data_IF_647167096025
#
_entry.id   IF_647167096025
#
_cell.length_a   1.000
_cell.length_b   1.000
_cell.length_c   1.000
_cell.angle_alpha   90.00
_cell.angle_beta   90.00
_cell.angle_gamma   90.00
#
_symmetry.space_group_name_H-M   'P 1'
#
loop_
_entity.id
_entity.type
_entity.pdbx_description
1 polymer ?
#
# COMPACT_ATOMS: atom_id res chain seq x y z
N UNK A 1 16.33 23.85 -7.26
CA UNK A 1 15.68 23.63 -5.53
C UNK A 1 14.69 24.52 -5.36
N UNK A 2 13.46 24.49 -4.52
CA UNK A 2 12.75 25.63 -4.16
C UNK A 2 13.42 26.52 -2.91
N UNK A 3 13.72 27.25 -3.27
CA UNK A 3 14.53 28.10 -2.32
C UNK A 3 13.42 29.02 -1.13
N UNK A 4 14.26 29.39 0.11
CA UNK A 4 13.69 29.90 1.36
C UNK A 4 12.59 31.07 0.87
N UNK A 5 13.06 31.28 0.01
CA UNK A 5 12.47 32.92 -0.28
C UNK A 5 10.86 32.64 -1.32
N UNK A 6 10.58 31.33 -1.50
CA UNK A 6 9.61 30.97 -2.64
C UNK A 6 8.11 31.86 -1.67
N UNK A 7 7.03 32.94 -2.62
CA UNK A 7 5.72 33.01 -2.08
C UNK A 7 5.09 32.09 -2.21
N UNK A 8 4.86 30.64 -2.50
CA UNK A 8 3.86 29.67 -2.49
C UNK A 8 4.30 28.71 -1.38
N UNK A 9 5.74 28.99 -0.59
CA UNK A 9 6.06 28.17 0.76
C UNK A 9 5.30 28.00 1.78
N UNK A 10 3.93 29.11 2.05
CA UNK A 10 3.15 28.76 2.81
C UNK A 10 1.97 28.02 2.61
N UNK A 11 1.61 28.11 1.59
CA UNK A 11 0.66 27.29 0.69
C UNK A 11 1.69 25.35 0.92
N UNK A 12 2.95 25.24 0.30
CA UNK A 12 3.46 24.00 0.62
C UNK A 12 3.61 23.49 1.70
N UNK A 13 3.92 24.55 2.59
CA UNK A 13 4.09 24.06 4.21
C UNK A 13 2.87 23.80 5.15
N UNK A 14 1.88 24.23 4.91
CA UNK A 14 0.42 24.25 4.87
C UNK A 14 0.33 22.75 4.74
N UNK A 15 0.38 22.63 3.26
CA UNK A 15 0.00 21.35 3.02
C UNK A 15 0.31 20.05 3.25
N UNK A 16 1.78 20.17 3.60
CA UNK A 16 2.82 19.34 4.55
C UNK A 16 2.70 18.84 5.49
N UNK A 17 2.29 19.94 6.65
CA UNK A 17 1.69 20.13 8.05
C UNK A 17 0.45 18.91 8.09
N UNK A 18 -0.53 19.31 6.98
CA UNK A 18 -1.97 18.39 7.00
C UNK A 18 -1.81 16.92 6.48
N UNK A 19 -0.53 17.12 5.62
CA UNK A 19 -0.59 15.28 5.27
C UNK A 19 -0.27 14.74 6.00
N UNK A 20 1.11 15.21 6.91
CA UNK A 20 1.54 14.82 8.11
C UNK A 20 0.63 14.68 9.46
N UNK A 21 -0.06 15.05 9.68
CA UNK A 21 -1.35 14.98 10.88
C UNK A 21 -2.43 14.04 9.92
N UNK A 22 -2.57 13.82 8.72
CA UNK A 22 -3.91 12.73 8.08
C UNK A 22 -3.11 11.61 8.50
N UNK A 23 -1.43 11.20 8.41
CA UNK A 23 -1.51 10.02 8.89
C UNK A 23 -1.46 9.26 10.11
N UNK A 24 -1.11 10.05 10.72
CA UNK A 24 -2.00 9.64 12.36
C UNK A 24 -3.35 9.67 12.78
N UNK A 25 -4.23 10.39 12.00
CA UNK A 25 -5.56 10.09 12.00
C UNK A 25 -6.58 9.23 11.00
N UNK A 26 -5.68 8.97 10.23
CA UNK A 26 -6.16 7.77 9.50
C UNK A 26 -5.80 6.25 10.33
N UNK A 27 -5.10 6.34 10.66
CA UNK A 27 -4.32 5.21 11.89
C UNK A 27 -5.33 4.67 13.01
N UNK A 28 -5.85 6.45 13.58
CA UNK A 28 -5.95 6.21 14.77
C UNK A 28 -7.81 5.22 14.59
N UNK A 29 -8.50 6.26 12.96
CA UNK A 29 -9.81 5.40 12.95
C UNK A 29 -9.98 4.66 12.20
N UNK A 30 -8.99 3.61 11.74
CA UNK A 30 -8.82 2.34 11.49
C UNK A 30 -8.77 1.56 12.64
N UNK A 31 -7.90 1.95 13.77
CA UNK A 31 -7.98 1.09 14.98
C UNK A 31 -9.27 1.56 15.60
N UNK A 32 -10.16 2.50 15.68
CA UNK A 32 -11.31 2.75 16.30
C UNK A 32 -12.27 1.84 15.33
N UNK A 33 -12.57 1.59 14.33
CA UNK A 33 -13.16 0.48 13.76
C UNK A 33 -13.00 -0.66 13.71
N UNK A 34 -11.39 -1.03 14.06
CA UNK A 34 -11.23 -2.11 14.19
C UNK A 34 -11.89 -2.78 15.70
N UNK A 35 -12.03 -1.72 16.56
CA UNK A 35 -12.89 -2.59 17.62
C UNK A 35 -13.89 -3.11 17.73
N UNK A 36 -14.89 -2.37 16.84
CA UNK A 36 -16.09 -2.95 16.34
C UNK A 36 -16.08 -4.51 15.35
N UNK A 37 -15.22 -3.98 14.75
CA UNK A 37 -14.61 -5.16 13.68
C UNK A 37 -14.49 -6.40 14.17
N UNK A 38 -13.70 -6.53 15.48
CA UNK A 38 -13.07 -7.52 16.29
C UNK A 38 -14.41 -8.35 17.29
N UNK A 39 -15.29 -7.21 17.76
CA UNK A 39 -16.17 -7.92 18.38
C UNK A 39 -17.55 -8.17 17.45
N UNK A 40 -17.64 -7.39 16.24
CA UNK A 40 -19.52 -7.67 15.81
C UNK A 40 -18.81 -9.50 15.26
N UNK A 41 -20.49 -9.39 14.27
CA UNK A 41 -20.58 -10.54 13.40
C UNK A 41 -20.13 -10.67 12.55
N UNK A 42 -18.68 -11.52 12.29
CA UNK A 42 -18.57 -12.52 11.61
C UNK A 42 -17.64 -12.16 10.38
N UNK A 43 -16.82 -11.57 10.07
CA UNK A 43 -16.10 -11.34 8.72
C UNK A 43 -15.34 -12.64 8.61
N UNK A 44 -15.93 -13.35 7.33
CA UNK A 44 -15.46 -14.45 7.23
C UNK A 44 -13.88 -14.81 7.04
N UNK A 45 -13.24 -15.60 7.53
CA UNK A 45 -11.60 -15.15 7.33
C UNK A 45 -11.44 -15.87 6.24
N UNK A 46 -12.15 -16.51 5.98
CA UNK A 46 -11.89 -17.56 3.98
C UNK A 46 -11.46 -15.82 3.05
N UNK A 47 -12.44 -14.71 3.78
CA UNK A 47 -12.35 -13.23 2.51
C UNK A 47 -10.62 -12.68 2.97
N UNK A 48 -10.45 -12.73 3.81
CA UNK A 48 -8.76 -12.35 4.55
C UNK A 48 -7.87 -13.18 4.12
N UNK A 49 -8.59 -14.68 4.22
CA UNK A 49 -6.75 -14.86 3.53
C UNK A 49 -6.67 -15.29 1.80
N UNK A 50 -8.15 -15.02 1.53
CA UNK A 50 -7.76 -14.55 0.00
C UNK A 50 -7.39 -13.36 -0.17
N UNK A 51 -8.10 -12.39 0.07
CA UNK A 51 -7.13 -11.15 -0.31
C UNK A 51 -5.52 -11.12 0.33
N UNK A 52 -5.31 -11.84 1.17
CA UNK A 52 -3.94 -12.03 1.66
C UNK A 52 -3.03 -12.77 0.16
N UNK A 53 -3.86 -13.91 -0.07
CA UNK A 53 -2.47 -14.75 -1.00
C UNK A 53 -2.69 -13.80 -2.61
N UNK A 54 -4.00 -13.18 -2.79
CA UNK A 54 -3.95 -12.40 -3.88
C UNK A 54 -2.84 -10.88 -3.70
N UNK A 55 -2.74 -10.50 -2.51
CA UNK A 55 -2.39 -9.57 -2.29
C UNK A 55 -0.86 -9.49 -2.43
N UNK A 56 -0.44 -10.60 -1.64
CA UNK A 56 1.18 -10.94 -1.50
C UNK A 56 1.36 -12.03 -2.86
N UNK A 57 0.42 -12.73 -3.23
CA UNK A 57 1.54 -13.45 -3.89
C UNK A 57 1.09 -13.64 -5.54
N UNK A 58 -0.13 -13.32 -5.80
CA UNK A 58 -1.08 -13.22 -7.18
C UNK A 58 -0.15 -11.73 -8.04
N UNK A 59 -0.51 -10.74 -7.11
CA UNK A 59 -0.44 -9.53 -7.26
C UNK A 59 1.24 -8.66 -7.28
N UNK A 60 2.27 -9.29 -6.99
CA UNK A 60 4.14 -8.91 -7.14
C UNK A 60 3.81 -10.20 -8.48
N UNK A 61 3.83 -11.09 -8.54
CA UNK A 61 3.50 -12.45 -9.62
C UNK A 61 3.04 -11.58 -10.81
N UNK A 62 2.33 -10.96 -10.98
CA UNK A 62 1.64 -9.89 -12.33
C UNK A 62 2.46 -8.67 -12.44
N UNK A 63 3.03 -8.01 -11.23
CA UNK A 63 4.24 -7.06 -11.37
C UNK A 63 5.05 -7.37 -12.19
N UNK A 64 5.80 -8.83 -11.72
CA UNK A 64 7.12 -9.36 -12.84
C UNK A 64 6.60 -9.19 -13.89
N UNK A 65 5.87 -9.92 -14.67
CA UNK A 65 5.02 -10.47 -15.70
C UNK A 65 4.91 -9.15 -16.70
N UNK A 66 4.38 -8.05 -16.12
CA UNK A 66 4.13 -6.40 -16.24
C UNK A 66 5.30 -5.21 -16.93
N UNK A 67 6.00 -5.66 -15.95
CA UNK A 67 7.00 -4.73 -15.33
C UNK A 67 8.07 -5.61 -16.92
N UNK A 68 8.89 -6.94 -16.71
CA UNK A 68 9.35 -7.47 -17.84
C UNK A 68 9.20 -7.35 -19.07
N UNK A 69 7.38 -7.54 -19.30
CA UNK A 69 7.11 -7.60 -20.50
C UNK A 69 7.50 -5.95 -21.41
N UNK A 70 6.75 -5.00 -20.24
CA UNK A 70 7.19 -3.49 -20.66
C UNK A 70 8.40 -3.09 -20.93
N UNK A 71 9.56 -4.10 -19.99
CA UNK A 71 10.88 -3.46 -20.53
C UNK A 71 10.77 -4.18 -21.70
N UNK A 72 10.99 -5.59 -22.44
CA UNK A 72 10.90 -6.14 -23.37
C UNK A 72 10.65 -5.58 -24.95
N UNK A 73 9.25 -4.70 -24.77
CA UNK A 73 8.93 -3.90 -25.35
C UNK A 73 8.99 -2.42 -26.08
N UNK A 74 10.30 -1.68 -24.83
CA UNK A 74 11.51 -0.93 -24.69
C UNK A 74 9.96 0.47 -24.04
N UNK A 75 9.21 0.23 -23.71
CA UNK A 75 8.45 1.05 -23.01
C UNK A 75 9.06 1.76 -20.93
N UNK A 76 9.49 0.91 -20.55
CA UNK A 76 10.45 0.91 -19.47
C UNK A 76 11.82 1.13 -19.51
N UNK A 77 12.39 2.22 -19.12
CA UNK A 77 13.75 2.69 -18.88
C UNK A 77 14.59 1.71 -18.43
N UNK A 78 15.48 1.40 -19.47
CA UNK A 78 16.17 0.20 -18.63
C UNK A 78 17.03 0.54 -17.00
N UNK A 79 17.08 1.52 -16.18
CA UNK A 79 17.42 1.95 -15.19
C UNK A 79 16.91 0.58 -14.38
N UNK A 80 17.94 -0.01 -13.44
CA UNK A 80 17.69 -1.30 -12.79
C UNK A 80 16.79 -0.50 -11.13
N UNK A 81 17.13 0.95 -10.73
CA UNK A 81 16.30 1.67 -9.95
C UNK A 81 15.18 1.63 -10.15
N UNK A 82 14.85 2.14 -12.01
CA UNK A 82 13.35 2.05 -12.13
C UNK A 82 12.64 1.23 -12.27
N UNK A 83 12.98 -0.04 -12.88
CA UNK A 83 12.27 -1.37 -12.63
C UNK A 83 12.20 -2.05 -11.26
N UNK A 84 12.99 -1.99 -10.56
CA UNK A 84 13.03 -2.12 -9.20
C UNK A 84 11.93 -1.08 -7.66
N UNK A 85 11.80 -0.02 -8.61
CA UNK A 85 10.27 1.00 -7.95
C UNK A 85 9.06 0.74 -8.89
N UNK A 86 9.44 -0.02 -9.79
CA UNK A 86 7.93 0.02 -10.73
C UNK A 86 7.10 -1.84 -9.81
N UNK A 87 8.48 -2.67 -9.22
CA UNK A 87 8.10 -3.58 -9.35
C UNK A 87 7.91 -3.99 -7.92
N UNK A 88 8.45 -3.15 -6.84
CA UNK A 88 8.37 -2.54 -5.36
C UNK A 88 6.62 -2.36 -4.94
N UNK A 89 5.97 -1.32 -5.88
CA UNK A 89 4.91 -1.28 -5.80
C UNK A 89 4.05 -1.95 -5.73
N UNK A 90 3.93 -3.09 -6.51
CA UNK A 90 2.88 -4.45 -6.47
C UNK A 90 2.85 -5.21 -5.32
N UNK A 91 3.99 -5.14 -4.52
CA UNK A 91 4.35 -5.98 -3.14
C UNK A 91 3.90 -5.21 -2.30
N UNK A 92 3.15 -3.92 -2.32
CA UNK A 92 3.02 -3.13 -1.23
C UNK A 92 1.71 -3.51 -0.19
N UNK A 93 2.04 -3.07 1.03
CA UNK A 93 0.42 -3.39 1.48
C UNK A 93 -0.35 -2.33 1.00
N UNK A 94 -1.76 -3.32 1.46
CA UNK A 94 -2.81 -2.39 0.92
C UNK A 94 -3.02 -1.53 1.03
N UNK A 95 -3.58 -0.40 0.36
CA UNK A 95 -3.72 1.22 0.55
C UNK A 95 -4.64 1.78 1.67
N UNK A 96 -4.26 2.80 2.78
CA UNK A 96 -5.31 2.83 3.63
C UNK A 96 -6.52 3.58 3.38
N UNK A 97 -6.23 4.00 2.04
CA UNK A 97 -6.93 4.53 1.24
C UNK A 97 -8.12 4.38 0.86
N UNK A 98 -8.68 3.18 0.79
CA UNK A 98 -9.94 2.57 0.75
C UNK A 98 -10.61 1.94 1.61
N UNK A 99 -9.81 2.18 2.63
CA UNK A 99 -10.34 2.00 4.18
C UNK A 99 -10.97 3.38 4.84
N UNK A 100 -10.39 4.72 4.25
CA UNK A 100 -11.20 5.91 4.63
C UNK A 100 -12.37 5.72 3.24
N UNK A 101 -11.98 5.44 2.07
CA UNK A 101 -13.39 5.08 1.57
C UNK A 101 -14.46 4.78 1.89
N UNK A 102 -14.11 3.70 2.21
CA UNK A 102 -15.05 2.71 2.60
C UNK A 102 -16.22 3.09 4.60
N UNK A 103 -15.11 4.28 4.76
CA UNK A 103 -15.66 5.17 6.05
C UNK A 103 -16.25 6.54 5.52
N UNK A 104 -16.11 6.80 4.65
CA UNK A 104 -16.85 7.91 3.79
C UNK A 104 -18.16 7.77 3.13
N UNK A 105 -18.53 6.11 3.02
CA UNK A 105 -19.53 5.86 2.30
C UNK A 105 -20.33 4.95 3.41
N UNK A 106 -19.68 4.85 4.62
CA UNK A 106 -20.14 3.98 5.69
C UNK A 106 -20.49 2.78 5.56
N UNK A 107 -19.79 2.00 4.25
CA UNK A 107 -20.03 0.64 4.00
C UNK A 107 -18.75 -0.18 4.13
N UNK A 108 -19.01 -1.00 5.08
CA UNK A 108 -17.79 -2.32 5.26
C UNK A 108 -16.59 -1.57 6.23
N UNK A 109 -16.61 -0.23 6.80
CA UNK A 109 -15.50 0.21 7.41
C UNK A 109 -14.96 -1.20 8.40
N UNK A 110 -15.91 -1.57 9.52
CA UNK A 110 -15.53 -2.83 10.28
C UNK A 110 -14.27 -3.88 9.51
N UNK A 111 -15.34 -4.21 8.91
CA UNK A 111 -15.01 -5.37 8.02
C UNK A 111 -13.34 -5.20 7.03
N UNK A 112 -13.20 -4.19 6.70
CA UNK A 112 -11.77 -3.39 5.86
C UNK A 112 -11.13 -3.03 7.04
N UNK A 113 -11.22 -2.26 8.27
CA UNK A 113 -10.40 -2.68 8.98
C UNK A 113 -9.88 -3.58 9.65
N UNK A 114 -10.83 -4.79 10.08
CA UNK A 114 -9.91 -6.36 10.02
C UNK A 114 -9.12 -6.70 9.01
N UNK A 115 -9.59 -6.24 7.94
CA UNK A 115 -8.82 -6.73 7.05
C UNK A 115 -7.00 -6.22 6.67
N UNK A 116 -7.40 -4.54 6.97
CA UNK A 116 -6.13 -4.24 7.25
C UNK A 116 -5.48 -4.61 8.19
N UNK A 117 -5.52 -5.15 9.54
CA UNK A 117 -5.27 -5.24 10.57
C UNK A 117 -4.38 -6.57 10.08
N UNK A 118 -4.88 -7.49 9.37
CA UNK A 118 -4.52 -8.97 8.98
C UNK A 118 -3.45 -8.57 8.08
N UNK A 119 -3.75 -7.95 6.93
CA UNK A 119 -2.49 -7.83 5.68
C UNK A 119 -1.46 -6.70 5.85
N UNK A 120 -1.71 -6.19 6.88
CA UNK A 120 -0.32 -5.02 7.60
C UNK A 120 0.49 -5.99 8.63
N UNK A 121 0.05 -6.70 9.48
CA UNK A 121 1.36 -8.13 10.52
C UNK A 121 1.36 -8.79 9.14
N UNK A 122 1.25 -9.26 8.30
CA UNK A 122 2.17 -10.27 7.08
C UNK A 122 3.03 -9.17 6.22
N UNK A 123 2.26 -7.95 6.03
CA UNK A 123 3.18 -6.51 5.08
C UNK A 123 4.62 -7.03 5.57
N UNK A 124 5.36 -6.99 6.54
CA UNK A 124 6.70 -6.31 6.85
C UNK A 124 7.36 -8.09 6.42
N UNK A 125 7.09 -9.16 6.52
CA UNK A 125 7.49 -10.48 5.93
C UNK A 125 7.29 -10.18 4.57
N UNK A 126 6.60 -10.18 3.72
CA UNK A 126 6.31 -10.10 2.45
C UNK A 126 7.01 -8.96 1.97
N UNK A 127 7.10 -7.65 1.99
CA UNK A 127 7.80 -7.16 1.93
C UNK A 127 9.07 -6.90 1.86
N UNK A 128 9.76 -7.29 2.73
CA UNK A 128 11.09 -7.92 2.99
C UNK A 128 11.29 -9.13 1.93
N UNK A 129 10.81 -9.87 1.95
CA UNK A 129 10.70 -11.07 0.88
C UNK A 129 11.33 -10.39 -0.79
N UNK A 130 9.70 -10.22 -0.65
CA UNK A 130 9.82 -9.50 -1.99
C UNK A 130 10.91 -8.40 -2.79
N UNK A 131 11.10 -7.48 -1.92
CA UNK A 131 12.41 -6.51 -2.06
C UNK A 131 13.45 -7.38 -2.18
N UNK A 132 13.80 -8.30 -1.46
CA UNK A 132 14.94 -8.94 -1.53
C UNK A 132 14.92 -9.69 -2.89
N UNK A 133 13.68 -10.44 -3.44
CA UNK A 133 13.64 -11.12 -4.75
C UNK A 133 13.57 -10.10 -5.69
N UNK A 134 13.05 -8.84 -5.46
CA UNK A 134 13.30 -8.04 -6.73
C UNK A 134 14.45 -7.47 -6.82
N UNK A 135 15.41 -7.42 -5.97
CA UNK A 135 16.53 -6.46 -5.94
C UNK A 135 17.21 -7.63 -6.35
N UNK A 136 17.55 -9.11 -6.23
CA UNK A 136 17.92 -10.34 -7.40
C UNK A 136 17.21 -10.44 -8.61
N UNK A 137 16.51 -10.32 -8.77
CA UNK A 137 15.72 -10.21 -10.05
C UNK A 137 16.12 -9.23 -11.20
N UNK A 138 16.73 -7.92 -10.67
CA UNK A 138 16.49 -6.70 -11.16
C UNK A 138 18.06 -6.92 -11.13
N UNK A 139 18.96 -7.10 -10.56
CA UNK A 139 20.79 -7.59 -10.48
C UNK A 139 21.21 -8.52 -11.48
N UNK A 140 20.46 -9.25 -11.22
CA UNK A 140 20.55 -10.48 -12.64
C UNK A 140 20.65 -10.26 -13.91
#
# INVERSE_FOLDING_TARGET
MIGDSAPLRVILSSVNLVGQGTIPIMTLLVGGNLLKGLTGTGMKKRIVVSIILVRYIFMPLIGILVVNGAHHIGFVHSDPLYQFVLLLQFALPPAMSISTMTQLFSAGENECSVIMLWTYIFASLAITLWATFYMWLVAA
#
